data_IF_399271875907
#
_entry.id   IF_399271875907
#
_cell.length_a   1.000
_cell.length_b   1.000
_cell.length_c   1.000
_cell.angle_alpha   90.00
_cell.angle_beta   90.00
_cell.angle_gamma   90.00
#
_symmetry.space_group_name_H-M   'P 1'
#
loop_
_entity.id
_entity.type
_entity.pdbx_description
1 polymer ?
#
# COMPACT_ATOMS: atom_id res chain seq x y z
N UNK A 1 -0.39 12.65 12.91
CA UNK A 1 1.08 12.51 13.33
C UNK A 1 0.76 12.46 14.93
N UNK A 2 1.72 11.08 15.03
CA UNK A 2 1.63 10.70 16.46
C UNK A 2 3.29 10.10 17.08
N UNK A 3 3.78 10.81 18.05
CA UNK A 3 4.79 11.05 18.43
C UNK A 3 5.01 10.23 19.93
N UNK A 4 5.50 8.80 19.82
CA UNK A 4 5.64 8.05 20.96
C UNK A 4 7.19 8.64 21.21
N UNK A 5 7.63 8.71 22.39
CA UNK A 5 9.50 8.66 23.04
C UNK A 5 9.18 7.77 24.14
N UNK A 6 10.69 6.34 23.82
CA UNK A 6 11.59 6.01 24.64
C UNK A 6 12.27 6.61 25.01
N UNK A 7 12.86 6.17 26.18
CA UNK A 7 13.91 6.61 26.75
C UNK A 7 14.32 5.51 27.00
N UNK A 8 15.71 5.24 26.06
CA UNK A 8 16.74 3.92 26.33
C UNK A 8 18.17 4.68 26.38
N UNK A 9 19.15 4.78 27.20
CA UNK A 9 20.25 5.72 27.88
C UNK A 9 21.30 4.77 27.21
N UNK A 10 21.60 4.81 26.08
CA UNK A 10 23.41 4.49 25.28
C UNK A 10 23.66 5.16 24.11
N UNK A 11 25.13 5.48 24.09
CA UNK A 11 25.61 6.14 22.92
C UNK A 11 25.96 5.61 21.50
N UNK A 12 24.35 5.77 20.94
CA UNK A 12 23.98 5.54 19.86
C UNK A 12 23.86 6.53 18.82
N UNK A 13 25.16 6.60 18.42
CA UNK A 13 24.75 7.75 16.79
C UNK A 13 23.44 7.52 16.06
N UNK A 14 22.43 7.71 16.23
CA UNK A 14 21.24 8.12 15.43
C UNK A 14 21.53 8.41 13.75
N UNK A 15 22.21 7.89 13.28
CA UNK A 15 21.94 8.07 11.44
C UNK A 15 20.46 8.07 11.15
N UNK A 16 20.05 9.20 10.84
CA UNK A 16 18.27 9.43 10.31
C UNK A 16 18.96 8.62 8.51
N UNK A 17 18.56 7.50 8.16
CA UNK A 17 18.47 7.12 7.51
C UNK A 17 17.24 7.89 6.47
N UNK A 18 17.18 8.44 5.59
CA UNK A 18 16.08 9.12 4.91
C UNK A 18 16.38 8.18 3.26
N UNK A 19 15.24 7.09 3.14
CA UNK A 19 14.40 6.58 2.17
C UNK A 19 13.59 7.74 1.33
N UNK A 20 13.81 7.71 0.21
CA UNK A 20 13.08 8.25 -0.90
C UNK A 20 12.65 7.34 -2.11
N UNK A 21 11.43 6.69 -2.38
CA UNK A 21 11.04 5.87 -3.98
C UNK A 21 10.05 6.35 -4.30
N UNK A 22 9.81 6.27 -5.84
CA UNK A 22 8.71 6.75 -6.33
C UNK A 22 7.96 4.98 -6.89
N UNK A 23 6.95 5.18 -6.67
CA UNK A 23 6.23 3.92 -6.15
C UNK A 23 5.38 3.62 -7.52
N UNK A 24 5.49 4.81 -8.31
CA UNK A 24 4.42 4.40 -9.30
C UNK A 24 5.28 3.94 -10.86
N UNK A 25 4.75 2.59 -11.40
CA UNK A 25 5.04 1.99 -12.43
C UNK A 25 4.90 2.70 -13.72
N UNK A 26 5.65 2.80 -14.38
CA UNK A 26 5.70 3.62 -16.19
C UNK A 26 4.26 2.69 -16.75
N UNK A 27 3.78 1.31 -16.40
CA UNK A 27 2.94 1.00 -17.06
C UNK A 27 1.64 0.66 -16.00
N UNK A 28 1.12 1.53 -15.59
CA UNK A 28 0.57 1.33 -15.03
C UNK A 28 -0.98 0.91 -15.85
N UNK A 29 -1.74 0.15 -15.39
CA UNK A 29 -3.41 -0.12 -16.43
C UNK A 29 -4.46 0.26 -15.97
N UNK A 30 -4.79 1.37 -15.69
CA UNK A 30 -5.81 2.23 -15.24
C UNK A 30 -7.28 1.06 -15.99
N UNK A 31 -7.34 0.35 -16.66
CA UNK A 31 -8.27 -0.23 -17.16
C UNK A 31 -7.97 -1.44 -16.37
N UNK A 32 -7.44 -2.49 -15.77
CA UNK A 32 -7.27 -3.54 -14.48
C UNK A 32 -7.35 -3.13 -13.57
N UNK A 33 -6.68 -2.32 -12.82
CA UNK A 33 -6.41 -1.96 -11.64
C UNK A 33 -7.30 -0.47 -11.18
N UNK A 34 -8.17 0.38 -12.25
CA UNK A 34 -8.48 1.56 -11.79
C UNK A 34 -7.19 2.39 -11.27
N UNK A 35 -7.82 4.03 -10.85
CA UNK A 35 -6.79 4.87 -10.89
C UNK A 35 -5.99 4.14 -9.88
N UNK A 36 -4.81 5.22 -10.10
CA UNK A 36 -3.15 4.58 -9.56
C UNK A 36 -3.55 5.31 -8.20
N UNK A 37 -3.02 4.78 -7.22
CA UNK A 37 -2.46 5.28 -5.31
C UNK A 37 -1.44 4.69 -5.00
N UNK A 38 -1.00 5.50 -4.02
CA UNK A 38 0.49 5.37 -3.35
C UNK A 38 0.08 4.07 -2.60
N UNK A 39 -1.59 3.90 -1.57
CA UNK A 39 -1.98 3.03 -0.73
C UNK A 39 -2.65 1.96 -1.48
N UNK A 40 -2.98 2.02 -2.86
CA UNK A 40 -3.31 1.06 -3.67
C UNK A 40 -2.30 -0.02 -3.89
N UNK A 41 -1.24 0.53 -4.84
CA UNK A 41 -0.23 0.27 -5.01
C UNK A 41 0.34 -0.77 -3.81
N UNK A 42 0.42 -0.52 -2.46
CA UNK A 42 1.02 -1.04 -1.43
C UNK A 42 0.04 -2.21 -0.60
N UNK A 43 -0.77 -1.89 -0.72
CA UNK A 43 -2.29 -2.96 -0.67
C UNK A 43 -1.84 -3.97 -1.74
N UNK A 44 -1.59 -4.02 -2.44
CA UNK A 44 -2.01 -4.75 -3.74
C UNK A 44 -0.10 -6.08 -3.72
N UNK A 45 0.50 -5.24 -3.48
CA UNK A 45 2.18 -5.30 -3.35
C UNK A 45 2.52 -6.35 -2.09
N UNK A 46 1.38 -5.86 -0.47
CA UNK A 46 0.95 -6.99 0.67
C UNK A 46 0.75 -8.00 0.72
N UNK A 47 -0.62 -8.01 -0.52
CA UNK A 47 -1.31 -8.86 -0.86
C UNK A 47 -0.89 -10.30 -1.40
N UNK A 48 -0.42 -9.67 -2.40
CA UNK A 48 0.09 -10.69 -3.45
C UNK A 48 1.42 -11.19 -3.82
N UNK A 49 2.11 -10.06 -2.44
CA UNK A 49 3.91 -10.22 -1.77
C UNK A 49 4.79 -10.64 -3.15
N UNK A 50 4.28 -9.54 -4.65
CA UNK A 50 5.11 -10.13 -5.21
C UNK A 50 5.43 -8.24 -5.95
N UNK A 51 6.63 -8.32 -7.18
CA UNK A 51 6.24 -6.99 -7.72
C UNK A 51 4.75 -6.96 -8.72
N UNK A 52 5.14 -5.72 -9.75
CA UNK A 52 4.62 -5.11 -10.34
C UNK A 52 4.56 -6.04 -11.72
N UNK A 53 6.05 -6.19 -12.04
CA UNK A 53 5.79 -6.97 -13.59
C UNK A 53 5.79 -8.44 -13.23
N UNK A 54 5.29 -9.25 -11.90
CA UNK A 54 4.94 -10.66 -11.59
C UNK A 54 3.59 -10.82 -11.08
N UNK A 55 2.45 -9.95 -11.14
CA UNK A 55 1.50 -9.71 -10.89
C UNK A 55 0.66 -10.15 -12.71
N UNK A 56 -0.20 -11.41 -12.45
CA UNK A 56 -1.05 -11.68 -13.46
C UNK A 56 -2.33 -10.99 -12.97
N UNK A 57 -3.92 -10.92 -14.24
CA UNK A 57 -5.00 -10.65 -14.14
C UNK A 57 -5.96 -11.61 -12.85
N UNK A 58 -5.57 -12.86 -12.40
CA UNK A 58 -5.70 -13.43 -11.40
C UNK A 58 -5.25 -13.03 -9.75
N UNK A 59 -4.14 -12.30 -10.14
CA UNK A 59 -4.11 -11.74 -8.87
C UNK A 59 -5.21 -10.70 -8.56
N UNK A 60 -5.66 -9.77 -9.14
CA UNK A 60 -6.89 -8.80 -9.06
C UNK A 60 -7.89 -9.21 -7.85
N UNK A 61 -8.17 -10.34 -8.53
CA UNK A 61 -9.33 -11.16 -8.04
C UNK A 61 -9.02 -11.48 -6.40
N UNK A 62 -7.92 -11.86 -6.40
CA UNK A 62 -7.37 -12.47 -4.99
C UNK A 62 -7.09 -10.45 -4.37
N UNK A 63 -6.72 -9.70 -4.84
CA UNK A 63 -6.83 -8.39 -4.07
C UNK A 63 -8.06 -7.86 -4.09
N UNK A 64 -9.21 -8.02 -4.56
CA UNK A 64 -10.73 -7.50 -4.35
C UNK A 64 -10.88 -8.12 -3.06
N UNK A 65 -10.55 -9.96 -3.47
CA UNK A 65 -11.32 -10.49 -2.42
C UNK A 65 -10.90 -10.67 -0.99
N UNK A 66 -9.51 -9.97 -0.82
CA UNK A 66 -8.61 -9.36 0.60
C UNK A 66 -9.04 -7.83 1.02
N UNK A 67 -9.36 -7.04 0.29
CA UNK A 67 -10.21 -6.21 0.44
C UNK A 67 -11.84 -6.19 1.03
N UNK A 68 -12.17 -6.40 0.41
CA UNK A 68 -13.57 -7.26 1.25
C UNK A 68 -13.25 -7.56 2.43
N UNK A 69 -12.55 -8.43 2.67
CA UNK A 69 -12.38 -9.19 3.61
C UNK A 69 -11.80 -7.97 4.91
N UNK A 70 -11.08 -6.73 4.54
CA UNK A 70 -10.43 -6.04 5.25
C UNK A 70 -11.48 -5.30 6.13
N UNK A 71 -12.07 -4.95 4.95
CA UNK A 71 -13.34 -4.37 5.35
C UNK A 71 -14.28 -4.96 6.46
N UNK A 72 -15.04 -6.07 6.12
CA UNK A 72 -15.23 -7.14 6.61
C UNK A 72 -14.81 -7.35 8.44
N UNK A 73 -13.29 -7.12 8.33
CA UNK A 73 -12.90 -6.91 9.69
C UNK A 73 -13.30 -6.24 10.56
N UNK A 74 -13.43 -5.29 9.92
CA UNK A 74 -13.64 -3.68 10.36
C UNK A 74 -12.38 -2.49 10.44
N UNK A 75 -12.08 -2.84 9.73
CA UNK A 75 -10.81 -2.10 9.83
C UNK A 75 -11.66 -0.80 8.85
N UNK A 76 -10.87 0.52 9.09
CA UNK A 76 -10.74 1.77 8.18
C UNK A 76 -10.38 1.44 7.10
N UNK A 77 -11.71 2.14 5.98
CA UNK A 77 -11.18 2.24 4.92
C UNK A 77 -9.64 3.12 4.34
N UNK A 78 -9.26 2.53 3.11
CA UNK A 78 -7.99 2.74 2.57
C UNK A 78 -8.10 4.05 1.94
N UNK A 79 -7.44 5.35 2.24
CA UNK A 79 -7.40 6.34 1.30
C UNK A 79 -7.06 6.24 -0.07
N UNK A 80 -7.64 6.79 -0.96
CA UNK A 80 -7.01 6.92 -2.37
C UNK A 80 -6.22 8.13 -2.31
N UNK A 81 -5.63 8.32 -3.84
CA UNK A 81 -4.21 9.95 -3.69
C UNK A 81 -5.35 10.86 -3.36
N UNK A 82 -7.04 11.30 -3.57
CA UNK A 82 -7.33 12.36 -3.25
C UNK A 82 -8.27 12.19 -2.23
N UNK A 83 -8.22 10.96 -1.29
CA UNK A 83 -8.60 11.12 -0.17
C UNK A 83 -10.16 10.49 0.07
N UNK A 84 -10.26 9.96 -1.39
CA UNK A 84 -11.53 9.75 -2.01
C UNK A 84 -11.13 7.16 -1.23
N UNK A 85 -12.07 6.96 -1.57
CA UNK A 85 -11.75 5.13 -0.96
C UNK A 85 -11.40 4.78 -2.02
N UNK A 86 -9.92 3.78 -2.01
CA UNK A 86 -9.53 2.92 -3.04
C UNK A 86 -10.84 1.95 -3.66
N UNK A 87 -10.82 1.77 -4.70
CA UNK A 87 -11.66 0.94 -5.24
C UNK A 87 -11.27 -0.03 -6.35
N UNK A 88 -11.52 -0.71 -5.97
CA UNK A 88 -11.10 -1.99 -7.24
C UNK A 88 -12.37 -2.63 -8.38
N UNK A 89 -13.53 -1.83 -8.41
CA UNK A 89 -14.40 -2.25 -9.37
C UNK A 89 -14.05 -3.13 -10.73
#
# INVERSE_FOLDING_TARGET
IQEGRSLFCGDYELFRLNVRWELKPDEWEDWVFGSYSDNKYMFIMNVCQRVWDDLEDEDVDKVKQAYKEYIEAGNPPIPGEDGDEIDYE
#
